data_IF_904933609997
#
_entry.id   IF_904933609997
#
_cell.length_a   1.000
_cell.length_b   1.000
_cell.length_c   1.000
_cell.angle_alpha   90.00
_cell.angle_beta   90.00
_cell.angle_gamma   90.00
#
_symmetry.space_group_name_H-M   'P 1'
#
loop_
_entity.id
_entity.type
_entity.pdbx_description
1 polymer ?
#
# COMPACT_ATOMS: atom_id res chain seq x y z
N UNK A 1 18.69 6.09 7.72
CA UNK A 1 17.09 6.74 7.73
C UNK A 1 16.69 5.33 7.38
N UNK A 2 15.05 5.04 8.15
CA UNK A 2 14.24 4.14 9.02
C UNK A 2 12.86 4.38 8.05
N UNK A 3 12.39 3.61 7.32
CA UNK A 3 11.15 3.24 6.67
C UNK A 3 10.46 2.62 7.30
N UNK A 4 8.73 2.96 7.81
CA UNK A 4 8.18 2.09 8.51
C UNK A 4 7.31 1.12 6.65
N UNK A 5 7.30 0.08 6.97
CA UNK A 5 6.35 -0.44 5.86
C UNK A 5 5.56 -1.69 6.24
N UNK A 6 4.57 -0.99 6.30
CA UNK A 6 3.34 -2.06 6.41
C UNK A 6 2.77 -2.57 5.48
N UNK A 7 2.41 -4.06 5.80
CA UNK A 7 2.38 -5.26 4.57
C UNK A 7 3.64 -5.48 3.67
N UNK A 8 4.67 -5.72 5.04
CA UNK A 8 6.24 -6.06 4.34
C UNK A 8 6.35 -7.33 4.01
N UNK A 9 5.64 -7.97 4.78
CA UNK A 9 6.72 -9.72 4.57
C UNK A 9 5.92 -10.60 3.93
N UNK A 10 5.15 -9.61 2.57
CA UNK A 10 4.57 -10.78 1.36
C UNK A 10 4.84 -9.46 0.07
N UNK A 11 4.92 -10.34 -1.02
CA UNK A 11 4.24 -9.65 -2.31
C UNK A 11 4.90 -8.44 -2.51
N UNK A 12 4.25 -7.61 -2.67
CA UNK A 12 4.98 -6.48 -3.42
C UNK A 12 5.70 -5.34 -1.65
N UNK A 13 4.91 -5.84 -0.88
CA UNK A 13 5.47 -4.80 0.22
C UNK A 13 6.83 -5.55 1.35
N UNK A 14 7.20 -7.08 0.12
CA UNK A 14 8.36 -7.44 0.41
C UNK A 14 9.15 -7.38 -0.52
N UNK A 15 9.49 -7.33 -1.62
CA UNK A 15 10.13 -6.54 -2.53
C UNK A 15 10.43 -5.00 -2.11
N UNK A 16 9.24 -4.06 -1.57
CA UNK A 16 10.07 -2.62 -1.44
C UNK A 16 10.88 -3.00 -0.14
N UNK A 17 10.55 -3.97 0.72
CA UNK A 17 11.58 -4.25 1.88
C UNK A 17 13.10 -4.45 1.55
N UNK A 18 12.68 -5.28 0.94
CA UNK A 18 14.48 -6.01 -0.14
C UNK A 18 15.02 -4.59 -0.51
N UNK A 19 14.31 -3.78 -1.46
CA UNK A 19 14.89 -2.63 -1.78
C UNK A 19 15.66 -1.80 -1.21
N UNK A 20 14.94 -1.22 -0.55
CA UNK A 20 14.83 -0.28 0.63
C UNK A 20 16.05 -0.74 1.46
N UNK A 21 16.06 -2.13 2.01
CA UNK A 21 17.57 -2.52 2.75
C UNK A 21 18.72 -2.65 2.00
N UNK A 22 18.66 -2.81 0.77
CA UNK A 22 19.67 -3.06 -0.57
C UNK A 22 20.10 -1.55 -0.61
N UNK A 23 19.65 -0.57 -0.49
CA UNK A 23 20.26 0.61 -0.27
C UNK A 23 20.51 1.42 1.31
N UNK A 24 21.04 0.48 1.84
CA UNK A 24 21.13 0.75 3.37
C UNK A 24 20.21 1.13 4.20
N UNK A 25 18.74 1.27 4.48
CA UNK A 25 18.04 2.05 5.15
C UNK A 25 17.31 1.01 6.27
N UNK A 26 17.35 1.04 7.25
CA UNK A 26 16.65 0.51 8.02
C UNK A 26 15.13 0.33 8.09
N UNK A 27 14.60 -0.81 8.92
CA UNK A 27 13.01 -0.80 8.72
C UNK A 27 12.84 -0.95 10.15
N UNK A 28 11.12 -0.90 9.59
CA UNK A 28 10.16 -1.27 10.80
C UNK A 28 9.16 -1.79 9.43
N UNK A 29 9.38 -3.31 9.67
CA UNK A 29 8.25 -4.09 8.84
C UNK A 29 7.13 -4.97 9.40
N UNK A 30 5.74 -4.21 9.29
CA UNK A 30 4.09 -4.51 10.02
C UNK A 30 4.10 -5.91 9.19
N UNK A 31 3.41 -6.50 9.57
CA UNK A 31 2.51 -7.73 9.21
C UNK A 31 1.52 -8.48 10.16
N UNK A 32 0.45 -8.96 9.59
CA UNK A 32 -0.71 -9.58 10.63
C UNK A 32 0.35 -11.40 10.72
N UNK A 33 1.29 -11.90 9.98
CA UNK A 33 2.10 -13.00 10.57
C UNK A 33 3.49 -12.71 10.82
N UNK A 34 3.52 -12.70 12.16
CA UNK A 34 5.06 -12.54 12.66
C UNK A 34 5.98 -13.59 12.56
N UNK A 35 6.14 -14.50 12.03
CA UNK A 35 6.85 -15.94 11.70
C UNK A 35 7.52 -15.58 10.56
N UNK A 36 6.47 -14.83 9.29
CA UNK A 36 6.59 -14.59 7.84
C UNK A 36 7.37 -13.28 8.14
N UNK A 37 7.19 -12.77 8.75
CA UNK A 37 7.46 -11.10 8.69
C UNK A 37 9.18 -10.72 9.79
N UNK A 38 9.11 -12.24 10.46
CA UNK A 38 10.82 -11.84 11.28
C UNK A 38 11.62 -12.74 10.51
N UNK A 39 11.55 -13.56 9.62
CA UNK A 39 12.54 -14.48 8.61
C UNK A 39 12.66 -13.75 7.25
N UNK A 40 11.88 -12.38 7.01
CA UNK A 40 12.25 -11.63 6.14
C UNK A 40 12.73 -10.53 6.78
N UNK A 41 12.68 -10.36 7.71
CA UNK A 41 13.76 -9.29 9.17
C UNK A 41 14.89 -9.70 9.15
N UNK A 42 15.24 -11.17 9.74
CA UNK A 42 16.53 -11.54 9.16
C UNK A 42 17.23 -11.71 8.08
N UNK A 43 16.54 -12.39 6.80
CA UNK A 43 17.31 -12.52 5.87
C UNK A 43 17.57 -10.94 5.08
N UNK A 44 16.98 -10.12 5.76
CA UNK A 44 17.22 -8.27 5.02
C UNK A 44 18.36 -8.20 5.82
N UNK A 45 18.60 -8.57 7.39
CA UNK A 45 20.02 -8.31 7.83
C UNK A 45 21.12 -8.98 7.65
N UNK A 46 20.38 -9.81 7.32
CA UNK A 46 21.67 -10.83 7.26
C UNK A 46 23.03 -10.35 5.62
N UNK A 47 22.13 -10.33 4.50
CA UNK A 47 22.03 -9.37 3.63
C UNK A 47 22.80 -8.66 3.30
N UNK A 48 22.57 -7.45 3.96
CA UNK A 48 22.33 -6.01 3.83
C UNK A 48 23.10 -5.54 4.93
N UNK A 49 23.30 -5.88 6.02
CA UNK A 49 23.58 -5.20 7.32
C UNK A 49 23.06 -3.98 7.68
N UNK A 50 21.89 -4.39 7.58
CA UNK A 50 20.95 -3.18 8.22
C UNK A 50 20.06 -3.43 8.96
N UNK A 51 19.33 -2.63 10.07
CA UNK A 51 18.56 -2.99 11.67
C UNK A 51 16.92 -3.22 10.73
N UNK A 52 16.19 -4.15 11.25
CA UNK A 52 14.86 -4.50 10.45
C UNK A 52 14.43 -5.19 12.14
N UNK A 53 13.70 -4.53 11.90
CA UNK A 53 12.41 -4.70 13.50
C UNK A 53 11.23 -5.16 12.70
N UNK A 54 11.06 -6.38 13.01
CA UNK A 54 9.78 -6.91 12.65
C UNK A 54 8.72 -7.06 13.85
N UNK A 55 7.41 -6.24 13.38
CA UNK A 55 6.54 -6.19 14.62
C UNK A 55 5.31 -7.19 13.80
N UNK A 56 4.33 -7.88 14.76
CA UNK A 56 3.32 -8.08 14.03
C UNK A 56 1.94 -7.22 14.48
N UNK A 57 0.78 -7.29 13.62
CA UNK A 57 0.01 -6.21 13.85
C UNK A 57 -1.44 -6.55 12.50
N UNK A 58 -2.19 -7.24 13.54
CA UNK A 58 -3.75 -6.95 13.04
C UNK A 58 -4.15 -5.87 12.24
N UNK A 59 -4.60 -5.24 11.25
CA UNK A 59 -4.59 -4.18 10.61
C UNK A 59 -6.31 -3.70 10.90
N UNK A 60 -7.22 -4.86 11.41
CA UNK A 60 -8.50 -5.02 11.32
C UNK A 60 -8.63 -4.44 13.02
N UNK A 61 -7.61 -4.69 13.96
CA UNK A 61 -7.52 -4.07 15.14
C UNK A 61 -6.74 -2.54 15.44
N UNK A 62 -6.39 -1.90 14.71
CA UNK A 62 -5.42 -1.12 14.47
C UNK A 62 -5.20 -0.19 15.82
N UNK A 63 -6.28 0.68 16.67
CA UNK A 63 -5.67 1.75 16.97
C UNK A 63 -5.11 1.18 18.39
N UNK A 64 -4.67 0.16 18.68
CA UNK A 64 -4.14 -0.07 19.83
C UNK A 64 -2.76 -0.57 19.92
N UNK A 65 -1.91 -0.91 18.18
CA UNK A 65 -0.51 -1.31 18.56
C UNK A 65 0.35 -0.04 17.82
N UNK A 66 -0.23 1.12 17.52
CA UNK A 66 0.72 2.25 17.13
C UNK A 66 1.78 2.08 18.23
N UNK A 67 1.47 2.16 19.33
CA UNK A 67 2.40 2.67 20.65
C UNK A 67 4.05 1.45 20.14
N UNK A 68 3.57 0.16 19.99
CA UNK A 68 5.18 -0.63 19.65
C UNK A 68 5.64 -0.02 18.27
N UNK A 69 4.74 0.66 17.59
CA UNK A 69 5.73 1.11 16.25
C UNK A 69 6.59 2.10 17.25
N UNK A 70 6.09 3.20 17.93
CA UNK A 70 6.85 4.50 18.79
C UNK A 70 7.96 3.90 19.47
N UNK A 71 8.03 2.75 19.82
CA UNK A 71 8.78 2.34 21.02
C UNK A 71 9.69 1.38 20.09
N UNK A 72 9.47 0.60 19.08
CA UNK A 72 10.79 0.32 18.00
C UNK A 72 11.18 1.70 17.07
N UNK A 73 11.01 2.90 17.23
CA UNK A 73 11.45 4.05 16.45
C UNK A 73 12.60 4.78 17.21
N UNK A 74 12.71 4.54 18.65
CA UNK A 74 13.10 5.00 20.08
C UNK A 74 14.62 4.52 19.44
N UNK A 75 14.56 3.29 19.16
CA UNK A 75 16.22 2.68 19.23
C UNK A 75 16.72 2.58 17.59
N UNK A 76 15.90 3.55 16.94
CA UNK A 76 16.34 3.48 15.39
C UNK A 76 16.86 4.81 14.94
N UNK A 77 17.50 4.92 13.83
CA UNK A 77 17.83 6.72 12.69
C UNK A 77 16.57 7.29 12.55
N UNK A 78 16.39 7.94 12.60
CA UNK A 78 14.92 9.22 12.67
C UNK A 78 14.30 8.89 11.43
N UNK A 79 12.79 8.54 11.53
CA UNK A 79 12.13 8.21 10.68
C UNK A 79 11.64 9.27 9.49
N UNK A 80 12.42 8.47 8.47
CA UNK A 80 12.10 9.04 6.86
C UNK A 80 11.31 8.72 6.11
N UNK A 81 10.58 7.89 6.30
CA UNK A 81 8.59 7.47 5.51
C UNK A 81 8.58 6.78 5.97
N UNK A 82 6.58 6.19 5.68
CA UNK A 82 5.63 5.46 5.60
C UNK A 82 5.38 4.87 4.45
N UNK A 83 5.66 3.69 4.12
CA UNK A 83 5.26 3.00 3.15
C UNK A 83 4.27 2.04 3.28
N UNK A 84 2.88 2.00 2.68
CA UNK A 84 1.30 1.35 3.24
C UNK A 84 1.60 0.83 1.91
N UNK A 85 2.18 -0.24 1.64
CA UNK A 85 1.44 -1.43 0.54
C UNK A 85 0.33 -3.05 0.69
N UNK A 86 -0.31 -2.27 1.91
CA UNK A 86 -1.81 -2.77 2.24
C UNK A 86 -2.59 -3.12 1.37
N UNK A 87 -3.03 -4.74 0.92
CA UNK A 87 -3.73 -4.80 0.70
C UNK A 87 -4.32 -6.45 1.13
N UNK A 88 -6.07 -6.56 1.18
CA UNK A 88 -6.46 -7.63 1.89
C UNK A 88 -7.69 -7.75 0.64
N UNK A 89 -7.86 -8.93 -0.04
CA UNK A 89 -9.23 -9.12 -0.42
C UNK A 89 -10.21 -10.51 0.09
N UNK A 90 -10.74 -10.46 -0.25
CA UNK A 90 -12.02 -11.77 0.10
C UNK A 90 -12.55 -12.26 -1.28
N UNK A 91 -12.55 -13.24 -1.06
CA UNK A 91 -13.13 -13.72 -2.90
C UNK A 91 -14.76 -14.02 -2.74
N UNK A 92 -15.22 -13.53 -1.44
CA UNK A 92 -16.77 -13.55 -1.26
C UNK A 92 -17.12 -12.36 -1.58
N UNK A 93 -15.94 -11.07 -2.11
CA UNK A 93 -16.47 -9.57 -1.91
C UNK A 93 -17.72 -9.31 -2.77
N UNK A 94 -18.88 -9.67 -2.71
CA UNK A 94 -19.84 -9.47 -3.51
C UNK A 94 -20.81 -8.76 -2.50
N UNK A 95 -21.86 -7.61 -3.30
CA UNK A 95 -22.65 -6.91 -2.74
C UNK A 95 -23.86 -7.83 -1.64
N UNK A 96 -24.11 -7.48 -0.28
CA UNK A 96 -24.02 -8.40 0.56
C UNK A 96 -23.82 -9.26 1.50
N UNK A 97 -22.04 -8.93 1.17
CA UNK A 97 -21.45 -10.14 2.22
C UNK A 97 -21.83 -9.75 3.77
N UNK A 98 -21.27 -10.82 4.32
CA UNK A 98 -21.38 -10.26 5.43
C UNK A 98 -20.71 -9.57 6.55
N UNK A 99 -21.43 -9.00 7.53
CA UNK A 99 -20.27 -7.56 8.17
C UNK A 99 -19.20 -7.77 8.66
N UNK A 100 -18.88 -9.26 8.83
CA UNK A 100 -17.64 -9.09 9.70
C UNK A 100 -16.70 -8.87 8.43
N UNK A 101 -16.70 -9.71 7.41
CA UNK A 101 -16.25 -9.69 6.07
C UNK A 101 -15.89 -8.04 5.09
N UNK A 102 -17.27 -7.66 5.80
CA UNK A 102 -17.25 -6.33 5.38
C UNK A 102 -16.82 -5.29 6.24
N UNK A 103 -16.36 -5.05 7.11
CA UNK A 103 -15.79 -4.60 8.06
C UNK A 103 -14.38 -4.73 8.18
N UNK A 104 -13.90 -5.99 8.06
CA UNK A 104 -12.40 -6.32 7.99
C UNK A 104 -11.78 -5.71 6.71
N UNK A 105 -12.54 -5.97 5.20
CA UNK A 105 -11.74 -5.53 4.08
C UNK A 105 -11.69 -3.93 4.35
N UNK A 106 -12.63 -3.02 5.36
CA UNK A 106 -12.68 -1.59 5.01
C UNK A 106 -11.20 -1.08 6.51
N UNK A 107 -11.73 -2.01 7.51
CA UNK A 107 -10.45 -1.79 8.14
C UNK A 107 -9.27 -2.23 7.59
N UNK A 108 -9.29 -3.12 7.31
CA UNK A 108 -7.40 -3.70 6.89
C UNK A 108 -6.89 -2.50 5.39
N UNK A 109 -8.14 -2.45 4.58
CA UNK A 109 -7.49 -1.31 3.49
C UNK A 109 -7.65 0.50 3.41
N UNK A 110 -8.01 0.39 4.19
CA UNK A 110 -8.56 2.12 4.16
C UNK A 110 -8.22 2.47 6.01
N UNK A 111 -8.98 1.91 6.64
CA UNK A 111 -8.95 2.70 8.21
C UNK A 111 -7.77 2.57 8.27
N UNK A 112 -7.01 1.54 8.81
CA UNK A 112 -6.33 1.13 9.43
C UNK A 112 -4.68 2.38 8.42
N UNK A 113 -4.90 2.17 7.47
CA UNK A 113 -3.90 2.56 6.49
C UNK A 113 -3.79 3.86 7.00
N UNK A 114 -5.16 4.96 6.94
CA UNK A 114 -5.43 6.85 7.50
C UNK A 114 -4.81 6.32 8.67
N UNK A 115 -5.05 5.47 10.33
CA UNK A 115 -4.49 5.69 11.11
C UNK A 115 -2.98 5.48 11.14
N UNK A 116 -2.53 4.96 10.45
CA UNK A 116 -0.82 5.25 10.22
C UNK A 116 -0.63 6.31 9.75
N UNK A 117 -1.07 6.84 9.07
CA UNK A 117 -0.90 8.12 7.98
C UNK A 117 -0.93 9.33 9.91
N UNK A 118 -2.25 9.13 10.10
CA UNK A 118 -2.55 10.59 10.73
C UNK A 118 -1.52 10.45 12.33
N UNK A 119 -1.38 9.28 12.19
CA UNK A 119 -0.45 8.84 13.84
C UNK A 119 0.73 9.82 13.61
N UNK A 120 1.36 9.60 12.30
CA UNK A 120 2.69 9.58 11.80
C UNK A 120 3.31 11.30 11.37
N UNK A 121 2.27 11.62 10.32
CA UNK A 121 1.49 13.05 9.93
C UNK A 121 2.63 13.85 10.59
N UNK A 122 2.01 14.70 11.82
CA UNK A 122 2.52 15.13 12.51
C UNK A 122 4.41 15.23 12.80
N UNK A 123 4.35 14.24 12.65
CA UNK A 123 6.36 14.00 12.58
C UNK A 123 7.04 14.50 11.42
N UNK A 124 6.37 13.38 10.12
CA UNK A 124 6.59 13.55 8.94
C UNK A 124 6.73 14.84 8.07
N UNK A 125 5.51 15.88 8.24
CA UNK A 125 5.54 16.84 8.02
C UNK A 125 6.10 18.24 8.41
N UNK A 126 7.28 17.76 9.02
CA UNK A 126 8.52 18.74 9.88
C UNK A 126 9.61 18.50 9.80
N UNK A 127 10.09 17.22 8.88
CA UNK A 127 11.29 16.58 8.61
C UNK A 127 11.78 16.56 7.24
N UNK A 128 12.72 17.06 6.77
CA UNK A 128 13.52 17.24 5.29
C UNK A 128 13.16 15.69 4.86
N UNK A 129 12.84 15.65 3.26
CA UNK A 129 13.22 14.50 2.68
C UNK A 129 12.51 13.48 3.24
N UNK A 130 11.39 13.85 3.89
CA UNK A 130 10.34 12.50 4.47
C UNK A 130 9.32 12.48 3.34
N UNK A 131 8.77 10.92 3.42
CA UNK A 131 7.93 10.54 2.22
C UNK A 131 6.19 9.48 2.93
N UNK A 132 5.47 9.43 1.88
CA UNK A 132 4.26 8.85 2.31
C UNK A 132 3.79 8.50 1.30
N UNK A 133 4.34 6.81 1.08
CA UNK A 133 3.16 6.39 -0.09
C UNK A 133 2.73 5.26 -0.10
N UNK A 134 1.27 5.56 -0.39
CA UNK A 134 0.34 4.23 -0.52
C UNK A 134 -0.19 3.64 -1.65
N UNK A 135 -0.91 2.43 -2.04
CA UNK A 135 -1.22 2.18 -3.39
C UNK A 135 -2.49 1.69 -3.67
N UNK A 136 -3.03 1.97 -4.29
CA UNK A 136 -4.49 2.15 -4.81
C UNK A 136 -4.44 1.03 -5.43
N UNK A 137 -5.44 0.52 -6.02
CA UNK A 137 -5.92 -0.72 -7.15
C UNK A 137 -6.52 -0.11 -8.43
N UNK A 138 -6.38 -0.21 -9.04
CA UNK A 138 -7.24 -0.47 -10.49
C UNK A 138 -8.75 -0.63 -10.47
N UNK A 139 -8.93 -2.06 -9.50
CA UNK A 139 -10.10 -2.23 -9.40
C UNK A 139 -11.07 -1.07 -8.25
N UNK A 140 -10.76 0.16 -8.09
CA UNK A 140 -10.79 1.36 -7.79
C UNK A 140 -11.68 2.14 -9.06
N UNK A 141 -11.19 1.87 -10.41
CA UNK A 141 -11.12 2.91 -11.51
C UNK A 141 -13.32 2.69 -11.60
N UNK A 142 -13.83 1.94 -11.61
CA UNK A 142 -15.20 1.64 -11.68
C UNK A 142 -15.91 0.64 -10.64
N UNK A 143 -16.86 0.81 -10.07
CA UNK A 143 -17.48 -0.56 -9.44
C UNK A 143 -18.02 -1.90 -10.53
N UNK A 144 -17.73 -2.90 -9.77
CA UNK A 144 -18.00 -3.85 -10.00
C UNK A 144 -18.41 -4.50 -9.16
N UNK A 145 -19.33 -6.03 -9.91
CA UNK A 145 -20.23 -6.91 -8.61
C UNK A 145 -19.28 -7.67 -7.77
N UNK A 146 -17.92 -7.79 -8.18
CA UNK A 146 -17.00 -8.49 -7.60
C UNK A 146 -15.94 -7.67 -7.15
N UNK A 147 -15.46 -8.00 -5.44
CA UNK A 147 -14.52 -6.79 -5.28
C UNK A 147 -15.20 -5.83 -4.69
N UNK A 148 -16.48 -5.46 -4.56
CA UNK A 148 -17.46 -4.62 -4.42
C UNK A 148 -16.50 -3.69 -3.09
N UNK A 149 -16.13 -3.87 -1.93
CA UNK A 149 -16.21 -3.62 -0.53
C UNK A 149 -14.61 -3.40 -1.08
N UNK A 150 -13.64 -4.10 -1.38
CA UNK A 150 -12.23 -3.75 -1.79
C UNK A 150 -12.39 -2.42 -2.80
N UNK A 151 -13.11 -2.65 -3.53
CA UNK A 151 -12.98 -1.81 -5.02
C UNK A 151 -13.49 -0.23 -4.03
N UNK A 152 -14.43 -0.34 -3.41
CA UNK A 152 -15.01 1.06 -2.66
C UNK A 152 -13.59 1.22 -1.72
N UNK A 153 -12.91 0.56 -0.72
CA UNK A 153 -12.12 0.61 -0.25
C UNK A 153 -10.84 2.01 -0.55
N UNK A 154 -10.29 0.89 -1.98
CA UNK A 154 -9.18 1.53 -2.70
C UNK A 154 -9.70 2.82 -3.10
N UNK A 155 -10.79 3.09 -3.45
CA UNK A 155 -11.27 4.47 -3.84
C UNK A 155 -11.68 5.63 -2.94
N UNK A 156 -11.93 5.51 -1.60
CA UNK A 156 -11.94 5.74 -0.59
C UNK A 156 -10.09 6.32 -0.13
N UNK A 157 -9.57 5.68 -0.39
CA UNK A 157 -7.75 5.66 -0.39
C UNK A 157 -7.25 6.55 -1.11
N UNK A 158 -7.78 6.22 -2.43
CA UNK A 158 -7.70 7.71 -3.45
C UNK A 158 -7.92 8.83 -2.75
N UNK A 159 -9.15 9.25 -2.96
CA UNK A 159 -9.26 10.44 -2.50
C UNK A 159 -8.66 11.00 -0.80
N UNK A 160 -8.36 10.20 0.15
CA UNK A 160 -7.55 10.51 0.80
C UNK A 160 -6.23 11.06 0.81
N UNK A 161 -5.45 10.09 0.12
CA UNK A 161 -4.33 10.76 -0.58
C UNK A 161 -4.77 12.22 -1.27
N UNK A 162 -5.57 12.16 -2.12
CA UNK A 162 -5.53 13.56 -2.88
C UNK A 162 -5.23 14.68 -1.86
N UNK A 163 -6.70 14.46 -0.66
CA UNK A 163 -6.89 15.27 0.29
C UNK A 163 -5.70 15.63 0.97
N UNK A 164 -5.00 14.49 1.61
CA UNK A 164 -3.41 13.91 2.31
C UNK A 164 -2.22 15.60 1.82
N UNK A 165 -1.74 15.07 0.03
CA UNK A 165 -1.24 16.04 -0.73
C UNK A 165 -1.66 17.68 -0.68
N UNK A 166 -3.22 17.90 -1.09
CA UNK A 166 -3.50 18.96 -0.58
C UNK A 166 -3.26 19.73 0.38
N UNK A 167 -3.53 19.17 1.70
CA UNK A 167 -3.09 19.25 3.35
C UNK A 167 -1.40 19.36 3.42
N UNK A 168 -0.60 19.07 3.00
CA UNK A 168 0.94 18.97 3.16
C UNK A 168 1.49 19.79 2.20
N UNK A 169 0.97 20.48 1.02
CA UNK A 169 1.77 21.51 -0.30
C UNK A 169 2.46 22.72 -0.31
N UNK A 170 2.51 23.14 1.73
CA UNK A 170 3.43 24.05 1.87
C UNK A 170 4.63 23.25 2.91
N UNK A 171 4.65 21.85 2.93
CA UNK A 171 5.40 20.91 3.91
C UNK A 171 6.72 20.35 3.09
N UNK A 172 7.89 20.01 3.22
CA UNK A 172 8.39 19.11 3.22
C UNK A 172 8.53 17.79 2.87
N UNK A 173 7.03 17.28 2.82
CA UNK A 173 6.78 15.80 3.00
C UNK A 173 6.02 15.69 1.87
N UNK A 174 7.07 14.58 0.53
CA UNK A 174 6.17 13.87 -0.39
C UNK A 174 5.28 13.02 -0.21
N UNK A 175 4.01 13.34 -0.84
CA UNK A 175 2.89 12.33 -0.87
C UNK A 175 3.10 11.69 -2.22
N UNK A 176 3.18 10.31 -2.20
CA UNK A 176 2.96 9.83 -3.56
C UNK A 176 2.09 8.46 -3.47
N UNK A 177 1.09 8.41 -4.36
CA UNK A 177 -0.19 7.23 -4.53
C UNK A 177 0.27 6.58 -6.40
N UNK A 178 0.53 5.05 -5.52
CA UNK A 178 0.28 4.31 -6.64
C UNK A 178 -1.06 3.76 -7.34
N UNK A 179 -1.70 3.51 -8.37
CA UNK A 179 -2.31 3.07 -8.62
C UNK A 179 -2.20 1.77 -9.82
N UNK A 180 -2.04 0.53 -8.79
CA UNK A 180 -1.38 -0.37 -8.88
C UNK A 180 -2.77 -1.50 -10.09
N UNK A 181 -2.49 -2.04 -11.27
CA UNK A 181 -2.81 -3.22 -12.00
C UNK A 181 -2.75 -4.23 -11.32
N UNK A 182 -3.20 -5.19 -12.19
CA UNK A 182 -2.26 -6.68 -12.24
C UNK A 182 -0.81 -6.78 -11.56
N UNK A 183 -0.08 -7.30 -10.80
CA UNK A 183 0.83 -7.29 -10.47
C UNK A 183 0.89 -9.01 -9.84
N UNK A 184 2.41 -9.23 -9.91
CA UNK A 184 2.34 -10.79 -9.50
C UNK A 184 2.59 -11.21 -8.28
N UNK A 185 1.87 -11.44 -7.65
CA UNK A 185 1.68 -11.54 -6.02
C UNK A 185 0.64 -12.46 -5.45
N UNK A 186 0.44 -12.88 -4.17
CA UNK A 186 -0.56 -14.22 -4.02
C UNK A 186 -2.00 -13.55 -4.27
N UNK A 187 -2.14 -12.20 -3.75
CA UNK A 187 -3.41 -11.51 -3.89
C UNK A 187 -4.17 -11.34 -5.79
N UNK A 188 -3.02 -11.71 -7.06
CA UNK A 188 -3.54 -12.01 -8.14
C UNK A 188 -3.56 -13.27 -8.65
N UNK A 189 -3.40 -14.08 -7.61
CA UNK A 189 -2.90 -15.78 -8.25
C UNK A 189 -4.27 -16.52 -8.43
N UNK A 190 -4.60 -16.96 -9.63
CA UNK A 190 -5.63 -17.28 -10.15
C UNK A 190 -6.40 -17.09 -11.07
N UNK A 191 -6.18 -15.45 -11.19
CA UNK A 191 -7.42 -14.63 -11.72
C UNK A 191 -6.90 -14.75 -13.12
N UNK A 192 -7.72 -15.33 -13.77
CA UNK A 192 -7.55 -15.46 -15.48
C UNK A 192 -7.48 -14.43 -16.20
N UNK A 193 -5.98 -14.04 -16.82
CA UNK A 193 -5.34 -12.78 -17.39
C UNK A 193 -5.62 -12.90 -18.41
N UNK A 194 -6.33 -13.29 -19.59
CA UNK A 194 -5.36 -13.81 -20.86
C UNK A 194 -5.64 -11.98 -22.00
N UNK A 195 -5.54 -10.91 -21.17
CA UNK A 195 -5.62 -9.82 -21.82
C UNK A 195 -4.03 -8.75 -21.54
N UNK A 196 -3.55 -9.25 -20.44
CA UNK A 196 -2.82 -8.15 -19.80
C UNK A 196 -1.79 -9.26 -18.80
N UNK A 197 -0.51 -9.13 -18.67
CA UNK A 197 0.52 -10.00 -18.45
C UNK A 197 0.58 -9.33 -16.67
N UNK A 198 0.75 -9.80 -15.83
CA UNK A 198 1.15 -9.25 -14.94
C UNK A 198 2.29 -8.88 -14.21
N UNK A 199 2.42 -7.74 -13.56
CA UNK A 199 4.12 -7.03 -13.83
C UNK A 199 4.72 -7.36 -12.76
N UNK A 200 6.34 -7.09 -12.72
CA UNK A 200 7.12 -7.66 -11.61
C UNK A 200 6.60 -6.70 -10.71
N UNK A 201 6.88 -7.22 -9.32
CA UNK A 201 7.28 -6.48 -8.34
C UNK A 201 8.58 -5.97 -7.66
N UNK A 202 9.77 -6.66 -7.99
CA UNK A 202 10.87 -6.17 -8.04
C UNK A 202 11.21 -5.13 -8.53
N UNK A 203 10.50 -5.28 -9.84
CA UNK A 203 10.55 -4.12 -11.16
C UNK A 203 9.75 -2.44 -10.64
N UNK A 204 8.46 -2.97 -9.83
CA UNK A 204 7.93 -1.39 -9.24
C UNK A 204 8.36 -1.18 -7.86
N UNK A 205 8.42 -1.81 -7.54
CA UNK A 205 10.02 -1.41 -5.74
C UNK A 205 11.16 -0.52 -6.25
N UNK A 206 11.65 -1.08 -7.35
CA UNK A 206 12.85 0.05 -7.40
C UNK A 206 12.31 1.46 -8.63
N UNK A 207 11.30 1.20 -9.03
CA UNK A 207 10.88 2.53 -9.49
C UNK A 207 10.30 3.66 -8.07
N UNK A 208 9.04 2.36 -7.14
CA UNK A 208 9.18 3.49 -5.55
C UNK A 208 10.05 3.97 -4.93
N UNK A 209 11.41 3.57 -5.07
CA UNK A 209 12.31 3.66 -4.10
C UNK A 209 13.29 5.12 -5.09
N UNK A 210 13.52 5.03 -6.24
CA UNK A 210 14.13 6.25 -6.75
C UNK A 210 13.34 7.55 -7.00
N UNK A 211 12.03 7.27 -6.86
CA UNK A 211 11.32 8.01 -6.94
C UNK A 211 10.71 8.48 -5.75
N UNK A 212 10.72 8.16 -4.60
CA UNK A 212 10.58 8.45 -2.95
C UNK A 212 10.03 10.03 -2.63
N UNK A 213 11.39 10.64 -3.53
CA UNK A 213 11.08 12.31 -2.91
C UNK A 213 10.85 13.12 -4.00
N UNK A 214 9.95 12.23 -5.21
CA UNK A 214 9.57 13.24 -6.34
C UNK A 214 8.09 13.19 -6.04
N UNK A 215 7.78 15.05 -6.42
CA UNK A 215 6.51 14.96 -6.11
C UNK A 215 5.64 15.12 -7.46
N UNK A 216 5.19 13.78 -7.21
CA UNK A 216 4.45 13.57 -8.76
C UNK A 216 2.53 13.51 -8.63
N UNK A 217 2.35 13.42 -7.22
CA UNK A 217 0.59 12.81 -6.60
C UNK A 217 0.96 11.14 -7.35
N UNK A 218 -0.11 10.89 -7.89
CA UNK A 218 -1.08 10.11 -8.28
C UNK A 218 -0.35 9.30 -9.69
N UNK A 219 -0.05 8.19 -9.23
CA UNK A 219 0.89 7.81 -10.59
C UNK A 219 0.28 6.07 -11.13
N UNK A 220 0.32 5.51 -12.41
CA UNK A 220 -0.33 4.17 -12.44
C UNK A 220 0.78 3.28 -13.00
N UNK A 221 1.15 1.96 -11.96
CA UNK A 221 2.04 0.79 -12.71
C UNK A 221 0.77 -0.19 -12.96
N UNK A 222 1.37 -0.70 -14.30
CA UNK A 222 2.09 -0.48 -15.34
C UNK A 222 1.16 1.15 -15.95
N UNK A 223 2.24 1.45 -16.76
CA UNK A 223 1.54 3.15 -17.19
C UNK A 223 0.03 2.99 -18.06
N UNK A 224 -0.21 2.55 -19.03
CA UNK A 224 -1.06 2.08 -19.82
C UNK A 224 -2.76 2.50 -19.13
N UNK A 225 -2.78 1.88 -17.63
CA UNK A 225 -3.71 1.71 -16.63
C UNK A 225 -4.28 3.39 -16.91
N UNK A 226 -3.50 4.35 -16.91
CA UNK A 226 -3.95 5.56 -16.83
C UNK A 226 -5.36 6.31 -17.98
N UNK A 227 -4.65 5.47 -19.18
CA UNK A 227 -5.67 5.43 -20.22
C UNK A 227 -7.09 4.85 -19.55
N UNK A 228 -7.02 3.76 -19.17
CA UNK A 228 -7.76 2.86 -18.82
C UNK A 228 -9.23 3.69 -17.82
N UNK A 229 -8.15 4.42 -16.86
CA UNK A 229 -8.86 4.97 -15.64
C UNK A 229 -9.80 5.82 -16.44
N UNK A 230 -9.25 7.02 -17.62
CA UNK A 230 -9.83 8.08 -18.47
C UNK A 230 -11.20 7.57 -19.34
N UNK A 231 -11.26 6.67 -19.82
CA UNK A 231 -11.92 5.96 -20.41
C UNK A 231 -12.87 5.30 -20.10
N UNK A 232 -12.66 4.54 -18.68
CA UNK A 232 -13.84 3.32 -18.22
C UNK A 232 -15.00 4.01 -17.32
N UNK A 233 -14.70 5.38 -16.77
CA UNK A 233 -15.90 5.93 -16.42
C UNK A 233 -16.96 6.17 -17.72
N UNK A 234 -16.52 6.80 -18.84
CA UNK A 234 -17.06 7.39 -19.59
C UNK A 234 -18.26 6.29 -20.28
N UNK A 235 -17.66 5.00 -19.95
CA UNK A 235 -18.46 3.48 -21.14
C UNK A 235 -20.13 3.89 -20.59
N UNK A 236 -20.80 3.80 -21.49
CA UNK A 236 -22.41 4.11 -21.03
C UNK A 236 -22.77 3.08 -20.02
N UNK A 237 -23.80 3.36 -18.68
CA UNK A 237 -24.29 2.11 -18.18
C UNK A 237 -24.86 1.10 -19.16
N UNK A 238 -25.32 1.43 -19.97
CA UNK A 238 -26.07 -0.17 -21.00
C UNK A 238 -24.79 -0.98 -21.66
N UNK A 239 -23.73 -0.72 -21.86
CA UNK A 239 -22.77 -1.13 -22.47
C UNK A 239 -22.08 -2.23 -21.27
N UNK A 240 -21.42 -0.73 -19.80
CA UNK A 240 -20.46 -1.42 -19.07
C UNK A 240 -21.24 -2.28 -17.89
N UNK A 241 -22.74 -2.62 -17.97
CA UNK A 241 -23.24 -3.75 -17.72
C UNK A 241 -23.35 -4.85 -17.78
N UNK A 242 -22.48 -4.82 -19.52
CA UNK A 242 -22.47 -6.16 -20.19
C UNK A 242 -21.40 -6.87 -20.09
N UNK A 243 -20.18 -6.04 -19.28
CA UNK A 243 -19.00 -6.83 -18.68
C UNK A 243 -19.19 -7.68 -17.90
N UNK A 244 -19.58 -8.66 -18.16
CA UNK A 244 -19.47 -10.06 -16.71
C UNK A 244 -17.96 -10.08 -16.50
N UNK A 245 -17.91 -10.20 -15.32
CA UNK A 245 -16.48 -10.08 -14.68
C UNK A 245 -15.21 -8.77 -14.69
#
# INVERSE_FOLDING_TARGET
MTYIIVGGSAGLGRAIAKKFASEKNDLIIISSDLRDTKAVASDLEIRYGVNVVPLQMSLSKTPMMLKEVDEALENLSSLTGLILPVGFNDPNDIPGIDDKSFFELLNTNFTSVCLFINHFLPILKKLPDTTIIGFGSIAAIRGRSLNATYAASKRALESYFESLRHFVVNSPLTVQFYMIGYIDTNLSFGANMTLFKPAQVDRLAGIVFNNRLRDFGTTFYPKYWKIIKILLPIVPWSVFKKFKK
#
